data_IF_872842721606
#
_entry.id   IF_872842721606
#
_cell.length_a   1.000
_cell.length_b   1.000
_cell.length_c   1.000
_cell.angle_alpha   90.00
_cell.angle_beta   90.00
_cell.angle_gamma   90.00
#
_symmetry.space_group_name_H-M   'P 1'
#
loop_
_entity.id
_entity.type
_entity.pdbx_description
1 polymer ?
#
# COMPACT_ATOMS: atom_id res chain seq x y z
N UNK A 1 8.24 15.25 29.13
CA UNK A 1 7.32 14.82 28.75
C UNK A 1 7.37 13.57 27.86
N UNK A 2 6.22 12.58 28.04
CA UNK A 2 6.68 11.61 26.87
C UNK A 2 6.26 11.77 25.55
N UNK A 3 6.28 11.80 24.76
CA UNK A 3 5.36 11.78 23.71
C UNK A 3 4.83 10.32 22.75
N UNK A 4 3.45 10.66 23.18
CA UNK A 4 2.47 9.40 22.81
C UNK A 4 0.84 9.99 22.79
N UNK A 5 0.77 10.42 21.39
CA UNK A 5 0.04 10.96 20.81
C UNK A 5 -1.07 9.67 20.64
N UNK A 6 -2.26 9.66 20.23
CA UNK A 6 -3.21 8.58 19.83
C UNK A 6 -2.68 7.74 18.35
N UNK A 7 -2.82 6.90 18.16
CA UNK A 7 -2.50 6.27 17.21
C UNK A 7 -3.80 6.33 16.12
N UNK A 8 -5.27 6.29 16.32
CA UNK A 8 -6.03 5.71 15.81
C UNK A 8 -7.20 6.72 16.52
N UNK A 9 -8.66 6.32 15.74
CA UNK A 9 -9.91 6.31 16.37
C UNK A 9 -10.27 5.06 16.96
N UNK A 10 -10.90 5.13 18.30
CA UNK A 10 -11.37 3.38 18.95
C UNK A 10 -12.70 3.56 18.48
N UNK A 11 -13.21 2.74 18.09
CA UNK A 11 -14.48 2.20 17.66
C UNK A 11 -14.99 1.22 18.87
N UNK A 12 -14.43 0.68 19.17
CA UNK A 12 -14.61 -0.48 20.82
C UNK A 12 -14.42 -2.11 19.28
N UNK A 13 -14.49 -2.01 18.85
CA UNK A 13 -14.24 -3.50 18.25
C UNK A 13 -12.91 -3.67 17.05
N UNK A 14 -12.61 -1.91 16.86
CA UNK A 14 -11.57 -1.93 15.87
C UNK A 14 -10.74 -0.74 16.22
N UNK A 15 -9.58 -0.58 16.44
CA UNK A 15 -8.84 0.73 16.11
C UNK A 15 -8.45 1.12 14.75
N UNK A 16 -8.99 2.15 14.44
CA UNK A 16 -9.12 3.02 12.89
C UNK A 16 -7.63 3.57 12.83
N UNK A 17 -6.52 3.11 12.92
CA UNK A 17 -5.28 3.83 12.75
C UNK A 17 -5.63 5.08 11.93
N UNK A 18 -4.57 5.88 12.66
CA UNK A 18 -4.58 7.50 11.16
C UNK A 18 -3.76 6.84 10.21
N UNK A 19 -2.69 6.11 10.19
CA UNK A 19 -2.15 5.74 9.46
C UNK A 19 -2.57 4.84 7.68
N UNK A 20 -3.58 3.99 8.29
CA UNK A 20 -4.15 3.35 7.40
C UNK A 20 -5.40 4.70 6.69
N UNK A 21 -5.71 5.40 7.31
CA UNK A 21 -6.70 6.97 6.93
C UNK A 21 -5.75 7.04 5.92
N UNK A 22 -4.77 7.56 6.19
CA UNK A 22 -3.74 8.65 5.20
C UNK A 22 -3.67 8.03 4.24
N UNK A 23 -3.24 6.41 3.80
CA UNK A 23 -2.95 5.77 2.81
C UNK A 23 -4.57 6.29 2.52
N UNK A 24 -5.49 5.73 2.53
CA UNK A 24 -6.76 6.26 1.94
C UNK A 24 -7.32 7.20 1.23
N UNK A 25 -6.49 8.68 2.13
CA UNK A 25 -6.77 9.78 1.87
C UNK A 25 -5.97 9.97 0.36
N UNK A 26 -4.16 9.55 0.94
CA UNK A 26 -3.37 9.21 -0.40
C UNK A 26 -3.65 9.19 -1.49
N UNK A 27 -4.16 8.16 -1.63
CA UNK A 27 -4.74 7.38 -3.18
C UNK A 27 -6.05 7.92 -3.45
N UNK A 28 -6.93 8.25 -2.74
CA UNK A 28 -8.13 8.90 -2.94
C UNK A 28 -7.75 9.95 -3.88
N UNK A 29 -7.37 11.11 -2.96
CA UNK A 29 -7.34 12.93 -3.40
C UNK A 29 -5.89 12.24 -4.89
N UNK A 30 -5.15 11.64 -4.64
CA UNK A 30 -4.41 10.85 -5.83
C UNK A 30 -5.39 10.86 -7.25
N UNK A 31 -6.11 10.09 -7.34
CA UNK A 31 -7.13 9.91 -8.22
C UNK A 31 -8.09 11.07 -8.60
N UNK A 32 -7.96 12.13 -7.59
CA UNK A 32 -9.45 13.00 -7.46
C UNK A 32 -8.77 14.44 -8.47
N UNK A 33 -7.13 14.28 -7.60
CA UNK A 33 -6.67 15.18 -8.73
C UNK A 33 -5.88 14.75 -10.22
N UNK A 34 -6.06 13.60 -10.64
CA UNK A 34 -5.76 13.63 -11.72
C UNK A 34 -6.79 12.93 -12.58
N UNK A 35 -7.79 13.24 -12.30
CA UNK A 35 -9.20 13.36 -12.52
C UNK A 35 -9.50 14.49 -13.56
N UNK A 36 -9.35 15.52 -13.26
CA UNK A 36 -9.46 17.12 -13.90
C UNK A 36 -8.07 17.19 -15.08
N UNK A 37 -6.77 16.64 -15.12
CA UNK A 37 -5.73 16.52 -15.73
C UNK A 37 -5.76 15.83 -17.12
N UNK A 38 -6.69 13.97 -16.89
CA UNK A 38 -7.11 13.32 -17.67
C UNK A 38 -8.24 13.87 -18.52
N UNK A 39 -8.91 14.17 -18.27
CA UNK A 39 -10.02 14.93 -19.07
C UNK A 39 -9.74 16.02 -19.89
N UNK A 40 -8.83 16.69 -19.18
CA UNK A 40 -8.00 18.18 -20.50
C UNK A 40 -7.03 17.70 -21.42
N UNK A 41 -6.75 16.55 -21.30
CA UNK A 41 -5.83 15.91 -21.90
C UNK A 41 -6.31 14.64 -23.12
N UNK A 42 -8.09 15.08 -22.92
CA UNK A 42 -8.79 13.98 -23.81
C UNK A 42 -8.39 12.88 -23.67
N UNK A 43 -7.58 11.86 -22.15
CA UNK A 43 -7.64 10.65 -22.21
C UNK A 43 -8.91 10.20 -21.21
N UNK A 44 -8.80 9.20 -21.25
CA UNK A 44 -10.49 8.21 -20.50
C UNK A 44 -10.31 8.37 -18.89
N UNK A 45 -11.10 8.40 -18.63
CA UNK A 45 -11.22 8.01 -16.92
C UNK A 45 -10.98 6.59 -16.72
N UNK A 46 -11.41 5.24 -17.74
CA UNK A 46 -11.17 4.27 -17.86
C UNK A 46 -9.57 3.68 -17.59
N UNK A 47 -8.78 4.50 -18.34
CA UNK A 47 -7.22 4.69 -18.47
C UNK A 47 -6.84 5.53 -16.58
N UNK A 48 -7.38 6.22 -16.80
CA UNK A 48 -7.17 6.98 -15.07
C UNK A 48 -7.44 5.70 -13.86
N UNK A 49 -8.33 5.14 -13.97
CA UNK A 49 -8.80 3.77 -13.01
C UNK A 49 -7.36 2.87 -13.12
N UNK A 50 -7.37 2.34 -14.49
CA UNK A 50 -6.19 1.69 -14.58
C UNK A 50 -5.46 2.24 -14.26
N UNK A 51 -4.59 2.96 -14.19
CA UNK A 51 -3.47 3.82 -13.84
C UNK A 51 -3.28 3.47 -12.39
N UNK A 52 -4.67 4.26 -11.43
CA UNK A 52 -4.48 3.82 -10.19
C UNK A 52 -4.73 2.71 -9.85
N UNK A 53 -5.13 1.36 -10.45
CA UNK A 53 -5.48 0.42 -9.92
C UNK A 53 -3.89 -0.11 -9.93
N UNK A 54 -3.37 -0.25 -10.74
CA UNK A 54 -1.77 -0.66 -11.43
C UNK A 54 -0.56 0.15 -10.19
N UNK A 55 -1.16 0.94 -10.02
CA UNK A 55 -0.18 1.68 -8.76
C UNK A 55 -0.22 1.51 -7.44
N UNK A 56 -1.44 1.53 -7.09
CA UNK A 56 -2.13 1.08 -6.18
C UNK A 56 -1.66 -0.39 -5.57
N UNK A 57 -1.79 -1.51 -6.55
CA UNK A 57 -1.24 -2.49 -6.32
C UNK A 57 0.55 -2.79 -6.41
N UNK A 58 1.16 -1.80 -6.86
CA UNK A 58 2.28 -1.61 -7.10
C UNK A 58 3.50 -1.22 -5.89
N UNK A 59 2.53 -0.35 -5.81
CA UNK A 59 3.04 0.30 -3.84
C UNK A 59 2.83 -0.98 -3.05
N UNK A 60 1.57 -1.59 -2.80
CA UNK A 60 1.41 -2.22 -1.65
C UNK A 60 2.26 -3.24 -1.41
N UNK A 61 2.35 -3.72 -3.29
CA UNK A 61 3.42 -5.07 -3.10
C UNK A 61 4.49 -4.89 -3.03
N UNK A 62 5.36 -3.60 -3.47
CA UNK A 62 6.63 -3.11 -3.76
C UNK A 62 7.10 -2.66 -2.09
N UNK A 63 6.37 -1.97 -1.53
CA UNK A 63 6.63 -1.99 0.06
C UNK A 63 6.63 -2.71 0.88
N UNK A 64 5.87 -3.77 0.76
CA UNK A 64 5.89 -5.59 1.74
C UNK A 64 6.79 -6.03 1.26
N UNK A 65 6.98 -6.28 -0.06
CA UNK A 65 8.27 -6.91 -0.78
C UNK A 65 9.55 -6.42 -0.28
N UNK A 66 9.63 -5.00 -0.70
CA UNK A 66 11.49 -4.24 0.38
C UNK A 66 10.99 -4.08 1.70
N UNK A 67 9.86 -4.39 2.60
CA UNK A 67 10.07 -4.63 3.66
C UNK A 67 10.86 -5.84 4.19
N UNK A 68 10.35 -7.12 3.86
CA UNK A 68 10.55 -8.25 3.99
C UNK A 68 12.18 -8.49 3.35
N UNK A 69 12.54 -8.17 2.17
CA UNK A 69 13.90 -8.49 1.48
C UNK A 69 14.93 -7.43 2.28
N UNK A 70 14.55 -6.56 2.94
CA UNK A 70 15.73 -5.95 3.64
C UNK A 70 15.78 -5.27 4.78
N UNK A 71 14.55 -5.84 5.57
CA UNK A 71 14.61 -5.43 6.94
C UNK A 71 13.98 -7.11 7.66
N UNK A 72 13.30 -7.91 7.12
CA UNK A 72 12.75 -9.28 7.98
C UNK A 72 12.76 -10.03 7.23
N UNK A 73 14.18 -10.94 6.24
CA UNK A 73 14.32 -11.95 5.16
C UNK A 73 13.75 -13.26 6.04
N UNK A 74 14.00 -13.86 7.18
CA UNK A 74 13.30 -14.51 7.76
C UNK A 74 11.47 -15.12 7.93
N UNK A 75 11.41 -13.94 7.27
CA UNK A 75 9.96 -13.98 6.68
C UNK A 75 9.30 -15.51 5.55
N UNK A 76 10.07 -15.62 4.40
CA UNK A 76 10.14 -16.20 3.45
C UNK A 76 10.06 -17.30 4.20
N UNK A 77 10.92 -18.02 5.43
CA UNK A 77 11.07 -19.22 5.78
C UNK A 77 10.05 -19.75 6.65
N UNK A 78 9.94 -18.84 7.64
CA UNK A 78 8.75 -18.39 8.71
C UNK A 78 7.45 -18.67 8.87
N UNK A 79 7.03 -17.78 8.20
CA UNK A 79 5.43 -17.21 7.66
C UNK A 79 5.52 -16.61 6.36
N UNK A 80 5.81 -17.37 5.51
CA UNK A 80 5.49 -16.78 4.05
C UNK A 80 4.49 -16.27 3.87
N UNK A 81 3.16 -16.90 4.22
CA UNK A 81 1.88 -16.03 4.04
C UNK A 81 1.42 -14.85 4.81
N UNK A 82 2.13 -14.37 5.91
CA UNK A 82 2.52 -13.22 5.96
C UNK A 82 3.05 -11.81 5.41
N UNK A 83 3.68 -12.64 4.47
CA UNK A 83 3.99 -11.60 3.06
C UNK A 83 3.31 -10.77 2.70
N UNK A 84 2.35 -11.85 2.20
CA UNK A 84 1.42 -10.88 1.35
C UNK A 84 -0.10 -10.93 2.25
N UNK A 85 -0.30 -11.77 3.53
CA UNK A 85 -1.67 -11.58 3.42
C UNK A 85 -1.58 -10.66 5.28
N UNK A 86 -2.61 -9.48 5.67
CA UNK A 86 -2.61 -9.20 7.15
C UNK A 86 -2.56 -10.06 8.61
N UNK A 87 -1.83 -10.89 7.81
CA UNK A 87 -2.04 -12.47 8.86
C UNK A 87 -0.93 -12.90 9.67
N UNK A 88 -0.08 -13.11 11.06
CA UNK A 88 0.36 -14.21 11.16
C UNK A 88 -0.38 -15.48 11.53
N UNK A 89 0.95 -16.58 11.13
CA UNK A 89 0.57 -17.73 10.87
C UNK A 89 1.08 -18.82 11.67
N UNK A 90 2.50 -18.06 12.28
CA UNK A 90 3.33 -18.50 12.96
C UNK A 90 3.44 -18.01 14.09
N UNK A 91 3.52 -18.22 15.89
CA UNK A 91 3.28 -19.77 16.31
C UNK A 91 1.67 -19.98 16.04
N UNK A 92 0.88 -19.14 16.26
CA UNK A 92 -0.67 -19.02 15.84
C UNK A 92 -1.57 -17.88 14.96
N UNK A 93 -2.72 -18.23 14.45
CA UNK A 93 -3.18 -16.99 13.88
C UNK A 93 -4.02 -16.05 14.28
N UNK A 94 -2.87 -15.05 13.67
CA UNK A 94 -3.67 -13.90 14.61
C UNK A 94 -3.48 -12.75 13.43
N UNK A 95 -4.71 -11.94 13.15
CA UNK A 95 -4.68 -10.29 12.36
C UNK A 95 -3.97 -9.46 13.06
N UNK A 96 -3.06 -9.50 12.68
CA UNK A 96 -1.59 -8.19 12.57
C UNK A 96 -2.15 -7.06 11.49
N UNK A 97 -2.82 -6.95 10.83
CA UNK A 97 -2.90 -6.07 10.14
C UNK A 97 -1.75 -5.79 9.20
N UNK A 98 -2.16 -4.53 7.71
CA UNK A 98 -0.87 -4.20 6.73
C UNK A 98 0.45 -3.71 7.72
N UNK A 99 0.92 -4.30 8.44
CA UNK A 99 2.26 -3.26 9.11
C UNK A 99 3.73 -3.51 8.15
N UNK A 100 4.86 -2.94 8.63
CA UNK A 100 6.05 -3.26 7.80
C UNK A 100 6.62 -2.68 6.62
N UNK A 101 6.08 -1.72 5.96
CA UNK A 101 5.93 -1.54 4.38
C UNK A 101 7.22 -0.20 3.82
N UNK A 102 7.76 -0.64 3.37
CA UNK A 102 9.51 0.24 2.92
C UNK A 102 8.98 1.18 1.99
N UNK A 103 9.35 2.50 1.79
CA UNK A 103 8.81 3.31 0.80
C UNK A 103 9.87 3.00 -0.44
N UNK A 104 10.99 2.39 -0.15
CA UNK A 104 12.23 2.29 -1.43
C UNK A 104 11.44 1.23 -2.23
N UNK A 105 11.02 0.24 -1.48
CA UNK A 105 10.27 -1.03 -2.21
C UNK A 105 9.09 -0.66 -2.86
N UNK A 106 8.16 0.50 -2.52
CA UNK A 106 7.53 0.83 -3.23
C UNK A 106 7.98 1.73 -3.99
N UNK A 107 8.82 2.70 -4.25
CA UNK A 107 9.21 3.46 -5.54
C UNK A 107 9.70 2.42 -6.53
N UNK A 108 10.43 1.40 -6.35
CA UNK A 108 11.51 0.51 -7.04
C UNK A 108 9.38 -0.10 -8.08
N UNK A 109 8.84 -0.72 -6.86
CA UNK A 109 7.60 -1.34 -7.70
C UNK A 109 6.55 -0.63 -8.40
N UNK A 110 6.76 0.86 -7.68
CA UNK A 110 5.47 1.97 -8.76
C UNK A 110 6.74 2.05 -10.27
N UNK A 111 7.73 2.17 -10.52
CA UNK A 111 8.57 2.62 -11.50
C UNK A 111 8.29 1.32 -12.39
N UNK A 112 8.39 -0.36 -11.72
CA UNK A 112 8.52 -1.01 -12.64
C UNK A 112 7.29 -1.38 -13.11
N UNK A 113 6.40 -0.87 -12.85
CA UNK A 113 4.57 -1.06 -12.93
C UNK A 113 4.54 -0.17 -14.60
N UNK A 114 5.48 1.04 -13.92
CA UNK A 114 5.34 2.69 -15.20
C UNK A 114 5.67 1.90 -16.38
N UNK A 115 6.72 1.24 -16.24
CA UNK A 115 7.25 0.85 -17.44
C UNK A 115 6.65 -0.10 -17.90
N UNK A 116 6.15 -0.89 -17.32
CA UNK A 116 5.00 -2.08 -17.75
C UNK A 116 3.73 -1.17 -18.45
N UNK A 117 3.35 -0.74 -17.66
CA UNK A 117 1.62 -0.35 -17.82
C UNK A 117 2.16 1.02 -19.54
N UNK A 118 2.56 1.80 -19.53
CA UNK A 118 3.15 2.30 -20.60
C UNK A 118 2.62 2.26 -21.74
N UNK A 119 2.71 1.07 -22.37
CA UNK A 119 2.44 0.57 -23.64
C UNK A 119 0.62 -0.10 -23.29
N UNK A 120 0.24 -0.22 -22.61
CA UNK A 120 -1.25 -1.32 -21.96
C UNK A 120 -2.49 0.02 -21.36
N UNK A 121 -2.28 1.64 -21.40
CA UNK A 121 -3.28 1.96 -20.41
C UNK A 121 -2.91 3.38 -21.30
#
# INVERSE_FOLDING_TARGET
>A
MVWNPSEGIDLGFFLLRFYSLSWVLAFGLGWYVMKPIFMRENESVDSLDKLFLYTLVATMLGARLGHVIFYEPELFSDDAWSILLPIKTEPTLHFTGFAGLASHGAAIGIIITMFYIQRRV
#
